data_IF_426784010642
#
_entry.id   IF_426784010642
#
_cell.length_a   1.000
_cell.length_b   1.000
_cell.length_c   1.000
_cell.angle_alpha   90.00
_cell.angle_beta   90.00
_cell.angle_gamma   90.00
#
_symmetry.space_group_name_H-M   'P 1'
#
loop_
_entity.id
_entity.type
_entity.pdbx_description
1 polymer ?
#
# COMPACT_ATOMS: atom_id res chain seq x y z
N UNK A 1 10.42 30.34 60.89
CA UNK A 1 10.24 28.67 61.00
C UNK A 1 8.89 28.62 60.21
N UNK A 2 8.46 27.49 59.24
CA UNK A 2 9.02 26.50 58.28
C UNK A 2 8.65 26.49 56.95
N UNK A 3 9.48 26.23 55.87
CA UNK A 3 9.07 25.99 55.01
C UNK A 3 7.99 24.60 54.44
N UNK A 4 7.75 24.62 53.05
CA UNK A 4 6.85 23.55 52.95
C UNK A 4 5.20 23.28 52.69
N UNK A 5 4.49 23.38 51.62
CA UNK A 5 4.42 22.23 50.89
C UNK A 5 3.55 22.29 49.83
N UNK A 6 4.27 22.59 48.50
CA UNK A 6 3.68 22.38 47.02
C UNK A 6 3.23 21.08 46.44
N UNK A 7 1.86 20.70 46.59
CA UNK A 7 1.01 20.19 45.79
C UNK A 7 0.05 20.72 45.18
N UNK A 8 -0.27 20.80 43.99
CA UNK A 8 -0.73 20.34 43.08
C UNK A 8 -1.03 20.40 41.66
N UNK A 9 -0.42 21.64 41.61
CA UNK A 9 -0.36 22.37 39.91
C UNK A 9 0.13 20.84 38.63
N UNK A 10 1.23 19.92 39.54
CA UNK A 10 1.66 19.30 38.38
C UNK A 10 0.87 18.06 37.50
N UNK A 11 -0.08 18.31 38.38
CA UNK A 11 -1.02 17.25 38.06
C UNK A 11 -1.86 17.87 36.68
N UNK A 12 -1.68 18.91 36.34
CA UNK A 12 -2.42 19.25 35.26
C UNK A 12 -1.61 19.33 33.58
N UNK A 13 -0.12 18.75 34.15
CA UNK A 13 0.58 18.87 32.97
C UNK A 13 0.71 17.00 32.53
N UNK A 14 0.25 16.14 33.38
CA UNK A 14 -0.17 14.95 32.92
C UNK A 14 -0.98 13.97 32.57
N UNK A 15 -1.96 14.81 32.17
CA UNK A 15 -3.02 14.45 31.16
C UNK A 15 -2.55 14.17 29.59
N UNK A 16 -1.98 14.97 29.30
CA UNK A 16 -1.67 14.80 28.02
C UNK A 16 -0.65 13.96 27.36
N UNK A 17 0.16 13.11 28.09
CA UNK A 17 0.99 11.81 28.20
C UNK A 17 0.27 10.31 28.25
N UNK A 18 -0.71 10.20 27.75
CA UNK A 18 -1.00 9.33 27.19
C UNK A 18 -2.88 8.67 26.34
N UNK A 19 -2.58 9.80 25.26
CA UNK A 19 -3.22 8.77 24.31
C UNK A 19 -2.66 7.72 23.61
N UNK A 20 -2.72 6.87 23.76
CA UNK A 20 -2.21 5.93 23.32
C UNK A 20 -2.33 5.74 21.61
N UNK A 21 -0.49 6.83 21.40
CA UNK A 21 -0.67 6.65 19.93
C UNK A 21 -0.59 5.48 19.37
N UNK A 22 -1.95 5.23 18.57
CA UNK A 22 -1.91 3.90 18.11
C UNK A 22 -0.80 3.56 17.18
N UNK A 23 -0.04 2.80 17.73
CA UNK A 23 0.77 1.91 16.45
C UNK A 23 0.05 1.31 15.96
N UNK A 24 -0.47 2.06 14.67
CA UNK A 24 -1.47 1.39 13.33
C UNK A 24 -0.03 0.69 12.93
N UNK A 25 -0.52 -0.55 13.52
CA UNK A 25 0.66 -1.48 12.31
C UNK A 25 -0.39 -1.95 10.72
N UNK A 26 0.02 -1.16 10.09
CA UNK A 26 -0.44 -1.82 8.62
C UNK A 26 0.72 -2.59 8.07
N UNK A 27 0.82 -3.42 8.36
CA UNK A 27 1.89 -4.41 7.64
C UNK A 27 1.91 -4.85 6.34
N UNK A 28 0.33 -4.53 6.39
CA UNK A 28 -0.13 -5.53 4.34
C UNK A 28 -0.73 -4.05 4.20
N UNK A 29 -0.85 -3.02 4.77
CA UNK A 29 -1.74 -1.55 3.59
C UNK A 29 -0.36 -0.79 4.19
N UNK A 30 -0.94 0.37 3.05
CA UNK A 30 -0.28 1.94 3.21
C UNK A 30 -1.53 2.87 3.15
N UNK A 31 -1.51 4.01 4.32
CA UNK A 31 -2.33 5.13 4.02
C UNK A 31 -2.31 5.83 2.58
N UNK A 32 -3.19 6.16 1.97
CA UNK A 32 -3.02 6.62 0.69
C UNK A 32 -4.16 7.68 0.49
N UNK A 33 -4.02 8.51 0.17
CA UNK A 33 -4.51 10.07 -0.17
C UNK A 33 -4.83 10.05 -1.58
N UNK A 34 -5.37 10.08 -3.04
CA UNK A 34 -4.69 10.04 -4.09
C UNK A 34 -5.04 11.73 -4.50
N UNK A 35 -4.91 12.10 -5.52
CA UNK A 35 -5.71 13.55 -6.38
C UNK A 35 -6.52 12.98 -7.01
N UNK A 36 -6.42 11.87 -7.59
CA UNK A 36 -7.54 11.21 -8.62
C UNK A 36 -8.11 10.38 -8.19
N UNK A 37 -8.99 9.91 -8.37
CA UNK A 37 -10.13 8.76 -7.83
C UNK A 37 -9.43 7.57 -8.27
N UNK A 38 -9.39 6.45 -7.39
CA UNK A 38 -8.70 5.15 -7.68
C UNK A 38 -9.65 4.16 -7.23
N UNK A 39 -9.87 3.58 -8.54
CA UNK A 39 -10.59 2.17 -8.82
C UNK A 39 -10.52 1.14 -8.10
N UNK A 40 -11.19 0.26 -7.62
CA UNK A 40 -11.27 -1.52 -7.04
C UNK A 40 -10.41 -1.89 -7.55
N UNK A 41 -9.24 -2.70 -7.52
CA UNK A 41 -8.41 -3.17 -8.15
C UNK A 41 -7.21 -2.32 -8.80
N UNK A 42 -7.32 -0.94 -8.77
CA UNK A 42 -6.44 -1.23 -9.35
C UNK A 42 -4.98 -0.31 -9.02
N UNK A 43 -4.06 -0.75 -9.86
CA UNK A 43 -2.58 -0.58 -8.73
C UNK A 43 -2.14 0.30 -8.95
N UNK A 44 -1.24 1.17 -7.89
CA UNK A 44 -1.15 2.51 -7.48
C UNK A 44 0.92 2.63 -7.34
N UNK A 45 1.55 3.05 -7.87
CA UNK A 45 3.09 3.85 -7.19
C UNK A 45 2.54 4.45 -6.53
N UNK A 46 3.23 3.99 -5.29
CA UNK A 46 3.91 5.00 -4.17
C UNK A 46 5.20 4.92 -3.72
N UNK A 47 6.22 6.39 -4.59
CA UNK A 47 7.21 6.22 -4.20
C UNK A 47 8.45 5.23 -4.97
N UNK A 48 8.62 3.96 -4.12
CA UNK A 48 9.06 3.18 -5.09
C UNK A 48 8.24 1.37 -4.81
N UNK A 49 6.84 1.75 -4.08
CA UNK A 49 6.16 0.68 -3.68
C UNK A 49 4.96 0.82 -4.60
N UNK A 50 4.52 -0.42 -4.97
CA UNK A 50 3.17 -0.38 -5.55
C UNK A 50 2.24 -1.36 -4.87
N UNK A 51 1.46 -0.29 -4.72
CA UNK A 51 0.17 -0.97 -3.72
C UNK A 51 -1.07 -1.19 -4.59
N UNK A 52 -2.53 -1.67 -4.17
CA UNK A 52 -3.51 -2.10 -5.05
C UNK A 52 -4.46 -1.56 -3.93
N UNK A 53 -5.55 -0.65 -4.58
CA UNK A 53 -6.88 -0.19 -3.86
C UNK A 53 -7.67 -1.66 -3.99
N UNK A 54 -8.16 -1.80 -2.59
CA UNK A 54 -9.25 -3.02 -2.71
C UNK A 54 -10.82 -2.83 -2.52
N UNK A 55 -10.52 -1.46 -2.51
CA UNK A 55 -12.23 -0.55 -2.63
C UNK A 55 -11.69 0.71 -3.66
N UNK A 56 -12.53 1.80 -4.22
CA UNK A 56 -12.15 2.35 -4.58
C UNK A 56 -11.98 3.22 -3.68
N UNK A 57 -11.30 4.40 -3.93
CA UNK A 57 -11.08 5.59 -3.35
C UNK A 57 -10.97 6.58 -3.90
N UNK A 58 -11.90 7.88 -3.48
CA UNK A 58 -12.44 9.02 -4.35
C UNK A 58 -11.26 10.00 -4.34
N UNK A 59 -11.38 10.79 -5.08
CA UNK A 59 -10.27 12.14 -4.95
C UNK A 59 -9.94 12.67 -3.93
N UNK A 60 -8.84 13.22 -2.94
CA UNK A 60 -8.77 13.89 -1.81
C UNK A 60 -9.60 13.23 -0.19
N UNK A 61 -9.66 11.77 -0.66
CA UNK A 61 -10.45 11.24 0.46
C UNK A 61 -9.10 10.10 0.81
N UNK A 62 -9.38 10.15 2.07
CA UNK A 62 -8.15 9.00 2.91
C UNK A 62 -8.40 7.67 2.45
N UNK A 63 -7.64 6.99 2.49
CA UNK A 63 -7.86 5.72 1.62
C UNK A 63 -6.64 4.49 2.06
N UNK A 64 -6.59 3.31 1.55
CA UNK A 64 -5.52 2.28 2.16
C UNK A 64 -5.33 1.57 0.57
N UNK A 65 -4.68 1.22 0.29
CA UNK A 65 -3.59 0.59 -0.79
C UNK A 65 -3.17 -0.49 0.19
N UNK A 66 -3.40 -2.07 -0.45
CA UNK A 66 -2.59 -3.42 -0.03
C UNK A 66 -1.37 -3.63 -0.56
N UNK A 67 0.19 -3.93 0.22
CA UNK A 67 0.96 -3.90 -0.33
C UNK A 67 1.57 -5.33 -0.08
N UNK A 68 0.56 -6.09 0.12
CA UNK A 68 0.87 -7.66 0.31
C UNK A 68 -0.25 -8.55 -0.06
N UNK A 69 -0.23 -9.57 -0.84
CA UNK A 69 -0.73 -10.56 -1.35
C UNK A 69 -1.35 -10.44 -3.05
N UNK A 70 -2.26 -11.26 -3.18
CA UNK A 70 -2.42 -11.71 -4.15
C UNK A 70 -3.35 -11.10 -5.41
N UNK A 71 -3.27 -10.58 -6.06
CA UNK A 71 -4.45 -9.29 -7.21
C UNK A 71 -4.27 -10.00 -8.38
N UNK A 72 -5.16 -9.31 -9.39
CA UNK A 72 -4.94 -9.38 -10.70
C UNK A 72 -5.36 -8.27 -11.56
N UNK A 73 -4.27 -8.20 -11.98
CA UNK A 73 -3.77 -6.79 -12.35
C UNK A 73 -3.67 -6.53 -13.78
N UNK A 74 -4.67 -5.44 -14.79
CA UNK A 74 -4.30 -5.78 -16.10
C UNK A 74 -2.90 -5.75 -16.92
N UNK A 75 -2.79 -6.78 -17.93
CA UNK A 75 -1.66 -6.81 -18.47
C UNK A 75 -1.95 -6.62 -20.01
N UNK A 76 -0.29 -5.88 -20.70
CA UNK A 76 -1.16 -6.31 -21.88
C UNK A 76 -0.71 -7.98 -22.92
N UNK A 77 -1.34 -7.59 -23.69
CA UNK A 77 -0.72 -8.90 -24.84
C UNK A 77 0.86 -9.81 -24.33
N UNK A 78 0.68 -10.88 -24.28
CA UNK A 78 2.00 -11.72 -23.86
C UNK A 78 1.45 -12.72 -22.99
N UNK A 79 2.85 -13.82 -22.74
CA UNK A 79 2.70 -14.67 -21.75
C UNK A 79 3.43 -14.28 -20.60
N UNK A 80 3.19 -13.87 -19.51
CA UNK A 80 3.73 -14.32 -18.50
C UNK A 80 3.79 -15.73 -17.75
N UNK A 81 5.03 -15.89 -17.45
CA UNK A 81 5.42 -17.37 -16.97
C UNK A 81 4.90 -17.32 -15.27
N UNK A 82 4.50 -18.08 -14.73
CA UNK A 82 4.48 -18.09 -13.50
C UNK A 82 5.58 -18.37 -12.63
N UNK A 83 6.08 -17.14 -11.49
CA UNK A 83 6.89 -17.07 -10.57
C UNK A 83 8.37 -15.42 -11.66
N UNK A 84 7.38 -15.58 -12.80
CA UNK A 84 8.41 -14.06 -13.28
C UNK A 84 7.93 -13.30 -12.77
N UNK A 85 9.14 -12.18 -12.78
CA UNK A 85 9.38 -10.38 -11.82
C UNK A 85 8.52 -9.85 -12.58
N UNK A 86 7.48 -9.27 -12.33
CA UNK A 86 6.05 -8.31 -12.51
C UNK A 86 6.37 -6.67 -12.03
N UNK A 87 6.50 -5.94 -12.82
CA UNK A 87 6.57 -4.34 -12.36
C UNK A 87 5.41 -3.58 -12.91
N UNK A 88 4.78 -2.66 -12.64
CA UNK A 88 3.85 -2.10 -12.52
C UNK A 88 4.26 -0.90 -13.96
N UNK A 89 3.77 -0.49 -15.17
CA UNK A 89 4.00 0.61 -16.23
C UNK A 89 2.66 0.78 -16.32
N UNK A 90 2.64 2.21 -16.51
CA UNK A 90 1.58 2.95 -17.00
C UNK A 90 -0.06 2.36 -16.82
N UNK A 91 -0.15 1.57 -15.65
CA UNK A 91 -1.10 1.38 -14.67
C UNK A 91 -1.11 -0.77 -15.48
N UNK A 92 -0.07 -1.14 -15.83
CA UNK A 92 -0.13 -2.47 -16.63
C UNK A 92 0.86 -3.23 -16.03
N UNK A 93 0.59 -4.69 -15.51
CA UNK A 93 1.18 -5.43 -15.16
C UNK A 93 2.46 -5.65 -16.71
N UNK A 94 3.70 -5.86 -16.17
CA UNK A 94 4.82 -5.89 -17.87
C UNK A 94 5.70 -6.67 -17.09
N UNK A 95 6.76 -7.45 -17.88
CA UNK A 95 7.92 -8.13 -17.40
C UNK A 95 8.46 -7.07 -17.93
N UNK A 96 10.13 -7.37 -17.56
CA UNK A 96 11.48 -6.46 -17.61
C UNK A 96 11.77 -5.59 -16.89
N UNK A 97 12.65 -4.44 -17.50
CA UNK A 97 13.65 -3.80 -16.58
C UNK A 97 12.72 -1.62 -16.75
N UNK A 98 10.90 -2.21 -17.24
CA UNK A 98 10.62 -1.04 -17.25
C UNK A 98 9.58 -1.13 -16.07
N UNK A 99 9.45 0.35 -15.55
CA UNK A 99 7.93 0.49 -14.64
C UNK A 99 9.01 0.13 -12.89
N UNK A 100 8.23 0.08 -11.96
CA UNK A 100 8.41 -0.27 -10.48
C UNK A 100 7.85 -1.39 -10.48
N UNK A 101 8.80 -2.23 -9.77
CA UNK A 101 8.69 -3.61 -9.36
C UNK A 101 7.55 -4.06 -7.96
N UNK A 102 6.64 -4.80 -8.96
CA UNK A 102 5.13 -5.07 -7.51
C UNK A 102 5.42 -6.63 -7.13
N UNK A 103 6.59 -7.46 -7.93
CA UNK A 103 6.46 -8.71 -7.39
C UNK A 103 6.64 -9.64 -7.99
N UNK A 104 6.16 -10.79 -8.37
CA UNK A 104 6.02 -12.14 -9.36
C UNK A 104 5.12 -12.22 -9.23
N UNK A 105 4.58 -12.74 -10.69
CA UNK A 105 3.32 -13.88 -11.23
C UNK A 105 2.95 -15.14 -10.61
N UNK A 106 2.20 -15.34 -9.51
CA UNK A 106 1.36 -16.11 -8.97
C UNK A 106 0.81 -16.91 -9.51
N UNK A 107 0.49 -16.71 -10.72
CA UNK A 107 -0.26 -17.29 -11.86
C UNK A 107 0.11 -17.14 -13.04
N UNK A 108 0.07 -18.09 -13.87
CA UNK A 108 0.97 -17.63 -15.89
C UNK A 108 0.00 -17.37 -15.98
N UNK A 109 -0.15 -15.62 -17.13
CA UNK A 109 -0.81 -15.39 -17.82
C UNK A 109 -0.52 -15.87 -18.98
N UNK A 110 -2.11 -16.84 -19.91
CA UNK A 110 -1.60 -16.73 -21.49
C UNK A 110 -1.81 -15.55 -22.13
N UNK A 111 -1.59 -15.89 -23.42
CA UNK A 111 -1.43 -14.23 -24.47
C UNK A 111 -3.12 -13.30 -24.67
N UNK A 112 -4.12 -14.73 -24.43
CA UNK A 112 -5.36 -14.14 -24.55
C UNK A 112 -5.80 -13.41 -23.56
N UNK A 113 -5.62 -13.83 -22.03
CA UNK A 113 -5.88 -13.20 -20.73
C UNK A 113 -6.03 -11.92 -20.43
N UNK A 114 -6.75 -10.95 -20.55
CA UNK A 114 -6.72 -9.66 -20.01
C UNK A 114 -5.58 -9.22 -18.58
N UNK A 115 -5.66 -9.93 -17.87
CA UNK A 115 -4.85 -9.80 -16.52
C UNK A 115 -4.17 -10.67 -16.52
N UNK A 116 -3.30 -10.49 -15.16
CA UNK A 116 -2.45 -11.51 -14.41
C UNK A 116 -2.41 -11.70 -12.79
N UNK A 117 -2.93 -12.72 -12.49
CA UNK A 117 -2.45 -12.53 -10.92
C UNK A 117 -1.16 -12.58 -10.31
N UNK A 118 -1.06 -11.54 -9.43
CA UNK A 118 0.24 -11.07 -8.99
C UNK A 118 0.66 -11.04 -7.60
N UNK A 119 1.25 -11.95 -7.27
CA UNK A 119 2.09 -11.75 -5.76
C UNK A 119 2.98 -10.61 -5.77
N UNK A 120 1.91 -9.64 -4.57
CA UNK A 120 2.98 -8.05 -4.09
C UNK A 120 3.88 -8.75 -3.13
N UNK A 121 4.78 -7.93 -3.57
CA UNK A 121 6.56 -8.30 -2.75
C UNK A 121 7.16 -6.74 -2.30
N UNK A 122 6.82 -5.76 -1.96
CA UNK A 122 7.45 -4.70 -1.96
C UNK A 122 9.11 -4.61 -1.77
N UNK A 123 9.77 -4.27 -2.38
CA UNK A 123 11.17 -3.70 -2.93
C UNK A 123 11.80 -4.70 -3.25
N UNK A 124 10.99 -5.22 -4.96
CA UNK A 124 11.57 -6.90 -5.67
C UNK A 124 12.91 -5.74 -6.78
#
# INVERSE_FOLDING_TARGET
MIAAHRHDESNLQQQKEGDPVALEYYGDKIPYTPTTGVAAGEAVVVGSIVGVASRPIAANEPGHLNVEGIFSITAPAGVIAQGAKVSLYNGQAVTGATGVGMGVAAIAKANGDATVSVLLIPGI
#
